data_IF_684798383308
#
_entry.id   IF_684798383308
#
_cell.length_a   1.000
_cell.length_b   1.000
_cell.length_c   1.000
_cell.angle_alpha   90.00
_cell.angle_beta   90.00
_cell.angle_gamma   90.00
#
_symmetry.space_group_name_H-M   'P 1'
#
loop_
_entity.id
_entity.type
_entity.pdbx_description
1 polymer ?
#
# COMPACT_ATOMS: atom_id res chain seq x y z
N UNK A 1 -66.27 -3.92 21.33
CA UNK A 1 -64.72 -2.98 20.95
C UNK A 1 -63.52 -4.08 21.65
N UNK A 2 -63.16 -4.56 20.85
CA UNK A 2 -61.78 -5.57 20.51
C UNK A 2 -60.44 -5.10 21.05
N UNK A 3 -59.43 -5.34 22.05
CA UNK A 3 -58.16 -4.69 22.51
C UNK A 3 -56.90 -5.25 21.92
N UNK A 4 -56.93 -5.62 20.77
CA UNK A 4 -55.89 -5.81 20.16
C UNK A 4 -55.19 -5.46 18.41
N UNK A 5 -55.17 -4.01 18.80
CA UNK A 5 -54.40 -3.69 17.65
C UNK A 5 -53.18 -3.93 17.29
N UNK A 6 -52.40 -5.01 16.61
CA UNK A 6 -51.34 -4.93 16.43
C UNK A 6 -50.42 -3.99 16.31
N UNK A 7 -49.16 -3.34 16.58
CA UNK A 7 -48.17 -2.51 16.45
C UNK A 7 -47.67 -2.88 15.20
N UNK A 8 -48.27 -1.98 14.12
CA UNK A 8 -47.05 -1.73 12.75
C UNK A 8 -46.18 -1.83 13.35
N UNK A 9 -44.89 -2.65 12.71
CA UNK A 9 -43.36 -2.59 12.73
C UNK A 9 -43.00 -1.02 11.69
N UNK A 10 -43.03 -0.16 12.27
CA UNK A 10 -42.56 1.13 11.76
C UNK A 10 -41.16 1.12 11.27
N UNK A 11 -41.01 0.39 10.10
CA UNK A 11 -39.85 0.30 9.70
C UNK A 11 -38.91 1.92 9.31
N UNK A 12 -37.81 2.40 9.52
CA UNK A 12 -37.43 3.49 9.82
C UNK A 12 -36.48 3.18 8.58
N UNK A 13 -37.20 3.53 7.13
CA UNK A 13 -35.90 3.67 5.81
C UNK A 13 -35.41 4.73 5.48
N UNK A 14 -34.30 4.74 6.27
CA UNK A 14 -33.48 5.70 6.03
C UNK A 14 -32.54 5.56 4.73
N UNK A 15 -33.52 6.66 4.12
CA UNK A 15 -33.21 6.79 2.48
C UNK A 15 -31.39 7.32 2.49
N UNK A 16 -30.23 5.83 2.44
CA UNK A 16 -29.09 7.10 2.16
C UNK A 16 -28.09 5.20 2.62
N UNK A 17 -28.93 4.78 3.73
CA UNK A 17 -28.01 3.99 4.35
C UNK A 17 -27.84 2.91 3.62
N UNK A 18 -28.84 2.48 2.99
CA UNK A 18 -29.15 1.01 2.14
C UNK A 18 -27.88 1.35 0.97
N UNK A 19 -27.80 2.67 0.57
CA UNK A 19 -27.24 2.59 -0.75
C UNK A 19 -25.54 3.25 -0.39
N UNK A 20 -25.58 3.73 1.11
CA UNK A 20 -23.72 3.52 1.43
C UNK A 20 -23.59 2.13 1.53
N UNK A 21 -23.98 1.38 2.25
CA UNK A 21 -23.61 0.19 2.25
C UNK A 21 -23.48 -0.42 1.34
N UNK A 22 -24.14 -0.48 0.36
CA UNK A 22 -24.68 -1.65 -1.08
C UNK A 22 -23.14 -0.79 -2.14
N UNK A 23 -22.80 0.92 -1.91
CA UNK A 23 -21.48 0.78 -2.74
C UNK A 23 -20.29 0.56 -2.00
N UNK A 24 -20.54 0.45 -0.75
CA UNK A 24 -19.54 -0.21 0.11
C UNK A 24 -19.22 -1.59 -0.09
N UNK A 25 -20.35 -2.45 0.01
CA UNK A 25 -20.44 -3.50 -0.59
C UNK A 25 -20.05 -3.84 -2.18
N UNK A 26 -20.77 -3.35 -3.06
CA UNK A 26 -19.68 -2.98 -4.22
C UNK A 26 -18.52 -2.77 -4.79
N UNK A 27 -17.82 -2.21 -4.11
CA UNK A 27 -16.88 -1.97 -4.17
C UNK A 27 -15.82 -3.15 -3.61
N UNK A 28 -16.30 -3.66 -2.28
CA UNK A 28 -15.75 -5.03 -2.21
C UNK A 28 -16.01 -6.51 -2.92
N UNK A 29 -16.62 -6.05 -3.38
CA UNK A 29 -17.29 -7.71 -4.54
C UNK A 29 -17.18 -7.11 -5.60
N UNK A 30 -16.83 -6.26 -6.29
CA UNK A 30 -17.02 -5.92 -7.74
C UNK A 30 -15.40 -5.91 -8.15
N UNK A 31 -14.49 -6.56 -7.04
CA UNK A 31 -13.14 -6.37 -7.60
C UNK A 31 -11.92 -5.53 -8.47
N UNK A 32 -13.01 -4.94 -8.70
CA UNK A 32 -12.46 -3.11 -9.26
C UNK A 32 -11.63 -2.59 -8.75
N UNK A 33 -12.12 -2.21 -7.59
CA UNK A 33 -10.95 -2.07 -6.79
C UNK A 33 -10.19 -3.27 -5.70
N UNK A 34 -9.09 -3.69 -5.92
CA UNK A 34 -8.08 -4.50 -5.37
C UNK A 34 -6.93 -4.94 -6.59
N UNK A 35 -7.52 -4.27 -7.78
CA UNK A 35 -6.07 -4.61 -8.81
C UNK A 35 -4.78 -4.35 -8.45
N UNK A 36 -4.94 -2.57 -8.22
CA UNK A 36 -3.67 -2.19 -7.92
C UNK A 36 -2.98 -2.49 -7.01
N UNK A 37 -3.51 -3.77 -5.72
CA UNK A 37 -2.93 -4.03 -4.63
C UNK A 37 -2.33 -5.47 -4.95
N UNK A 38 -2.53 -5.98 -5.88
CA UNK A 38 -1.82 -7.17 -6.34
C UNK A 38 -0.04 -6.47 -7.57
N UNK A 39 -0.03 -4.93 -7.27
CA UNK A 39 0.99 -4.63 -7.82
C UNK A 39 2.32 -4.86 -6.96
N UNK A 40 3.46 -5.01 -7.52
CA UNK A 40 4.65 -5.46 -6.22
C UNK A 40 4.99 -3.95 -6.00
N UNK A 41 4.68 -2.76 -6.34
CA UNK A 41 4.90 -1.73 -5.79
C UNK A 41 4.16 -1.67 -4.05
N UNK A 42 2.80 -1.76 -4.52
CA UNK A 42 1.53 -2.06 -3.36
C UNK A 42 1.88 -3.32 -2.03
N UNK A 43 2.46 -4.52 -2.95
CA UNK A 43 2.98 -5.20 -1.96
C UNK A 43 4.39 -4.95 -1.29
N UNK A 44 4.84 -4.74 -1.49
CA UNK A 44 6.40 -4.12 -0.97
C UNK A 44 6.13 -3.07 0.05
N UNK A 45 5.28 -2.06 0.07
CA UNK A 45 4.61 -0.95 0.97
C UNK A 45 3.89 -1.85 2.12
N UNK A 46 2.75 -3.10 1.72
CA UNK A 46 2.14 -3.79 3.04
C UNK A 46 3.45 -4.47 3.64
N UNK A 47 4.09 -5.09 3.23
CA UNK A 47 5.29 -6.28 3.72
C UNK A 47 6.29 -5.22 4.59
N UNK A 48 6.31 -4.14 3.81
CA UNK A 48 7.19 -2.99 5.19
C UNK A 48 6.61 -2.88 6.10
N UNK A 49 5.26 -2.51 6.34
CA UNK A 49 4.32 -2.51 7.50
C UNK A 49 4.63 -3.34 8.42
N UNK A 50 3.87 -5.06 7.91
CA UNK A 50 4.00 -6.33 8.27
C UNK A 50 4.93 -6.75 8.66
N UNK A 51 6.02 -5.72 8.46
CA UNK A 51 7.57 -6.78 8.91
C UNK A 51 7.84 -5.66 10.17
N UNK A 52 7.81 -4.29 10.43
CA UNK A 52 7.64 -3.71 11.14
C UNK A 52 7.26 -3.57 12.70
N UNK A 53 5.61 -4.06 12.09
CA UNK A 53 4.79 -4.28 13.45
C UNK A 53 5.08 -5.84 14.31
N UNK A 54 5.40 -6.95 13.12
CA UNK A 54 5.90 -8.33 13.67
C UNK A 54 6.80 -8.27 14.32
N UNK A 55 7.80 -7.24 14.04
CA UNK A 55 9.08 -6.83 15.12
C UNK A 55 8.64 -5.88 16.06
N UNK A 56 7.52 -5.61 16.58
CA UNK A 56 7.92 -4.53 17.13
C UNK A 56 7.74 -5.10 18.69
N UNK A 57 8.05 -4.55 19.69
CA UNK A 57 8.11 -4.58 20.95
C UNK A 57 6.73 -4.38 21.88
N UNK A 58 6.35 -5.40 22.24
CA UNK A 58 4.60 -4.75 22.97
C UNK A 58 5.06 -5.65 24.55
N UNK A 59 4.72 -4.73 25.14
CA UNK A 59 4.55 -4.64 26.53
C UNK A 59 3.04 -4.61 27.09
N UNK A 60 3.05 -4.87 28.10
CA UNK A 60 1.21 -4.90 28.87
C UNK A 60 0.12 -6.06 28.32
N UNK A 61 0.15 -6.69 27.29
CA UNK A 61 -0.54 -7.87 26.49
C UNK A 61 0.82 -8.96 26.30
N UNK A 62 0.20 -10.42 26.15
CA UNK A 62 0.66 -11.41 25.82
C UNK A 62 -0.45 -11.58 24.37
N UNK A 63 -1.73 -10.90 24.37
CA UNK A 63 -2.74 -11.35 22.74
C UNK A 63 -2.02 -10.82 21.92
N UNK A 64 -1.17 -9.83 21.66
CA UNK A 64 -0.42 -9.25 20.85
C UNK A 64 0.86 -9.75 20.32
N UNK A 65 0.59 -11.18 19.82
CA UNK A 65 1.72 -11.55 19.31
C UNK A 65 2.35 -10.80 18.21
N UNK A 66 3.43 -11.51 17.58
CA UNK A 66 4.44 -11.74 16.10
C UNK A 66 3.18 -11.39 14.79
N UNK A 67 2.06 -12.91 14.74
CA UNK A 67 1.58 -13.11 14.02
C UNK A 67 0.73 -12.16 14.03
N UNK A 68 -0.45 -11.81 14.73
CA UNK A 68 -1.59 -11.15 15.25
C UNK A 68 -0.87 -9.79 14.42
N UNK A 69 -0.09 -8.78 15.39
CA UNK A 69 0.67 -7.95 14.72
C UNK A 69 0.75 -7.58 12.95
N UNK A 70 1.29 -8.58 13.01
CA UNK A 70 1.75 -8.57 11.30
C UNK A 70 0.54 -8.98 10.66
N UNK A 71 -0.66 -9.78 10.79
CA UNK A 71 -2.06 -9.59 10.77
C UNK A 71 -2.67 -7.97 10.35
N UNK A 72 -2.74 -7.21 11.45
CA UNK A 72 -3.13 -6.49 12.47
C UNK A 72 -2.54 -5.14 10.98
N UNK A 73 -1.12 -5.14 10.61
CA UNK A 73 -0.47 -4.04 9.61
C UNK A 73 -0.52 -4.64 8.55
N UNK A 74 -1.23 -5.77 7.65
CA UNK A 74 -1.73 -6.24 6.25
C UNK A 74 -2.79 -5.56 6.02
N UNK A 75 -3.96 -5.99 7.16
CA UNK A 75 -5.08 -5.38 7.11
C UNK A 75 -5.28 -3.89 7.16
N UNK A 76 -4.61 -3.37 7.76
CA UNK A 76 -4.46 -1.96 8.31
C UNK A 76 -3.85 -1.25 6.62
N UNK A 77 -3.07 -1.54 6.25
CA UNK A 77 -2.24 -1.64 4.39
C UNK A 77 -3.69 -1.40 3.42
N UNK A 78 -4.12 -2.50 3.51
CA UNK A 78 -5.16 -2.71 2.58
C UNK A 78 -6.69 -2.69 2.58
N UNK A 79 -6.97 -2.70 3.35
CA UNK A 79 -8.65 -1.88 4.41
C UNK A 79 -8.73 -0.35 4.82
N UNK A 80 -7.29 -0.42 5.21
CA UNK A 80 -7.21 1.04 6.33
C UNK A 80 -7.62 0.88 7.29
N UNK A 81 -8.42 -0.41 7.97
CA UNK A 81 -8.79 -0.76 9.56
C UNK A 81 -8.53 -2.65 9.72
N UNK A 82 -8.47 -2.70 10.82
CA UNK A 82 -8.75 -4.12 11.54
C UNK A 82 -9.44 -4.53 12.54
N UNK A 83 -10.34 -5.23 12.27
CA UNK A 83 -10.94 -5.95 13.45
C UNK A 83 -10.32 -7.28 14.14
N UNK A 84 -10.70 -7.13 15.24
CA UNK A 84 -10.09 -8.45 16.37
C UNK A 84 -11.11 -8.63 16.93
N UNK A 85 -11.66 -10.05 17.39
CA UNK A 85 -12.36 -10.31 18.41
C UNK A 85 -11.53 -10.92 19.44
N UNK A 86 -12.66 -10.28 20.95
CA UNK A 86 -11.07 -10.52 22.05
C UNK A 86 -11.97 -12.00 22.64
N UNK A 87 -11.15 -13.04 22.73
CA UNK A 87 -11.56 -14.18 23.08
C UNK A 87 -10.43 -14.27 24.17
N UNK A 88 -10.02 -15.70 24.56
CA UNK A 88 -8.85 -16.11 24.73
C UNK A 88 -7.73 -16.00 24.34
N UNK A 89 -7.86 -15.27 23.06
CA UNK A 89 -6.82 -14.87 21.90
C UNK A 89 -7.36 -14.12 20.86
N UNK A 90 -6.82 -12.87 19.84
CA UNK A 90 -7.54 -12.07 19.34
C UNK A 90 -7.50 -12.83 17.82
N UNK A 91 -9.05 -12.85 17.47
CA UNK A 91 -9.20 -13.43 16.38
C UNK A 91 -9.68 -12.48 15.30
N UNK A 92 -8.85 -12.40 14.02
CA UNK A 92 -9.39 -11.90 13.03
C UNK A 92 -10.67 -11.73 12.39
N UNK A 93 -11.17 -10.72 12.19
CA UNK A 93 -12.55 -10.73 11.62
C UNK A 93 -12.62 -10.26 10.25
N UNK A 94 -12.93 -11.49 9.20
CA UNK A 94 -13.07 -11.11 7.58
C UNK A 94 -13.77 -10.37 7.43
N UNK A 95 -15.16 -9.97 8.22
CA UNK A 95 -16.08 -9.17 8.09
C UNK A 95 -16.73 -8.31 9.07
N UNK A 96 -16.98 -7.56 8.81
CA UNK A 96 -18.26 -6.71 10.27
C UNK A 96 -18.97 -5.53 9.58
N UNK A 97 -19.99 -5.73 10.79
CA UNK A 97 -21.00 -5.10 9.99
C UNK A 97 -21.40 -3.91 11.92
N UNK A 98 -21.58 -2.86 11.79
CA UNK A 98 -21.34 -2.36 13.13
C UNK A 98 -22.83 -1.24 13.62
N UNK A 99 -23.10 -1.23 14.94
CA UNK A 99 -24.43 -0.54 15.11
C UNK A 99 -23.61 1.19 15.70
N UNK A 100 -23.59 2.10 15.20
CA UNK A 100 -23.14 3.66 16.12
C UNK A 100 -24.11 3.89 16.90
N UNK A 101 -23.88 5.19 17.84
CA UNK A 101 -24.46 6.10 18.93
C UNK A 101 -23.93 7.44 18.76
N UNK A 102 -24.54 8.20 18.02
CA UNK A 102 -23.22 9.04 18.34
C UNK A 102 -22.04 9.18 17.56
N UNK A 103 -22.14 8.37 16.81
CA UNK A 103 -21.19 8.00 16.05
C UNK A 103 -19.58 7.32 16.10
N UNK A 104 -20.29 6.88 17.95
CA UNK A 104 -19.28 5.68 18.68
C UNK A 104 -19.84 4.23 18.19
N UNK A 105 -19.16 3.39 18.13
CA UNK A 105 -19.76 1.55 18.26
C UNK A 105 -19.82 1.60 19.13
N UNK A 106 -21.19 0.60 19.21
CA UNK A 106 -22.09 0.05 20.54
C UNK A 106 -22.04 -1.25 20.46
N UNK A 107 -22.04 -1.82 19.01
CA UNK A 107 -22.07 -3.46 18.68
C UNK A 107 -21.89 -3.60 17.53
N UNK A 108 -20.87 -4.90 17.20
CA UNK A 108 -20.53 -5.42 15.47
C UNK A 108 -21.63 -6.69 15.76
N UNK A 109 -21.79 -7.05 14.36
CA UNK A 109 -21.70 -8.12 13.88
C UNK A 109 -20.22 -8.43 12.79
N UNK A 110 -19.64 -9.52 13.64
CA UNK A 110 -18.49 -10.07 13.04
C UNK A 110 -18.27 -11.44 12.46
N UNK A 111 -17.90 -11.56 11.22
CA UNK A 111 -17.54 -12.57 10.65
C UNK A 111 -16.20 -13.07 10.71
N UNK A 112 -16.15 -14.68 11.42
CA UNK A 112 -14.82 -14.71 11.40
C UNK A 112 -14.83 -16.61 10.46
N UNK A 113 -13.46 -16.09 9.90
CA UNK A 113 -13.11 -17.76 8.84
C UNK A 113 -12.67 -18.27 9.17
N UNK A 114 -13.35 -19.70 9.26
CA UNK A 114 -12.75 -21.46 9.90
C UNK A 114 -12.09 -21.82 8.26
N UNK A 115 -12.02 -22.71 8.10
CA UNK A 115 -11.44 -23.62 6.99
C UNK A 115 -12.70 -24.13 6.94
N UNK A 116 -13.58 -24.60 7.56
CA UNK A 116 -15.28 -25.35 7.23
C UNK A 116 -16.04 -24.52 6.78
N UNK A 117 -15.65 -22.92 6.99
CA UNK A 117 -16.63 -22.10 6.64
C UNK A 117 -16.74 -20.87 7.52
N UNK A 118 -17.55 -19.97 7.11
CA UNK A 118 -17.44 -18.34 8.32
C UNK A 118 -18.72 -18.74 8.95
N UNK A 119 -18.34 -17.99 10.82
CA UNK A 119 -19.37 -18.33 11.25
C UNK A 119 -19.06 -16.25 11.83
N UNK A 120 -20.48 -15.99 11.74
CA UNK A 120 -21.18 -14.73 12.22
C UNK A 120 -21.49 -14.25 13.64
N UNK A 121 -21.40 -13.82 14.96
CA UNK A 121 -21.81 -13.97 15.60
C UNK A 121 -21.98 -12.11 16.28
N UNK A 122 -22.70 -11.78 16.71
CA UNK A 122 -23.26 -10.35 17.50
C UNK A 122 -22.78 -10.02 18.90
N UNK A 123 -21.67 -9.41 18.52
CA UNK A 123 -20.96 -8.91 20.48
C UNK A 123 -20.66 -7.63 20.71
N UNK A 124 -20.40 -7.09 21.80
CA UNK A 124 -20.43 -5.51 22.36
C UNK A 124 -19.00 -5.15 21.84
N UNK A 125 -19.33 -3.81 21.46
CA UNK A 125 -17.69 -3.02 21.17
C UNK A 125 -16.64 -3.05 21.88
N UNK A 126 -17.05 -3.22 23.40
CA UNK A 126 -15.92 -4.03 23.59
C UNK A 126 -15.41 -4.91 24.00
N UNK A 127 -16.00 -6.25 23.04
CA UNK A 127 -15.59 -7.32 23.09
C UNK A 127 -14.26 -7.55 21.59
N UNK A 128 -14.62 -6.06 20.98
CA UNK A 128 -13.70 -5.77 19.29
C UNK A 128 -12.82 -5.17 19.68
N UNK A 129 -11.60 -5.41 19.59
CA UNK A 129 -10.44 -4.30 18.72
C UNK A 129 -10.38 -3.38 17.55
N UNK A 130 -10.80 -2.27 17.36
CA UNK A 130 -11.66 -1.94 15.95
C UNK A 130 -9.98 -0.51 15.31
N UNK A 131 -8.61 -1.14 14.97
CA UNK A 131 -7.91 -0.20 14.82
C UNK A 131 -8.23 0.69 13.44
N UNK A 132 -8.19 1.93 13.35
CA UNK A 132 -8.70 2.25 12.00
C UNK A 132 -7.84 3.87 11.70
N UNK A 133 -8.01 3.61 10.34
CA UNK A 133 -6.73 4.71 9.75
C UNK A 133 -7.51 5.71 8.58
N UNK A 134 -7.28 6.79 8.33
CA UNK A 134 -7.57 7.69 7.18
C UNK A 134 -9.00 8.00 7.31
N UNK A 135 -9.83 7.92 7.98
CA UNK A 135 -10.69 7.73 8.77
C UNK A 135 -11.40 9.01 8.13
N UNK A 136 -12.98 9.00 7.38
CA UNK A 136 -13.80 10.00 7.04
C UNK A 136 -14.66 10.57 8.25
N UNK A 137 -14.41 12.30 8.56
CA UNK A 137 -15.11 12.71 9.78
C UNK A 137 -16.87 12.77 9.51
N UNK A 138 -17.56 11.88 7.79
CA UNK A 138 -18.87 11.71 7.78
C UNK A 138 -19.13 9.95 8.47
N UNK A 139 -18.01 9.30 8.19
CA UNK A 139 -18.12 7.98 9.00
C UNK A 139 -16.69 7.54 10.03
N UNK A 140 -16.46 8.72 11.16
CA UNK A 140 -15.78 8.47 11.79
C UNK A 140 -15.05 6.74 12.63
N UNK A 141 -16.45 5.94 12.13
CA UNK A 141 -16.63 4.17 12.68
C UNK A 141 -15.87 3.41 11.64
N UNK A 142 -15.22 3.66 10.47
CA UNK A 142 -15.09 3.07 9.10
C UNK A 142 -13.66 3.55 8.78
N UNK A 143 -12.33 3.01 8.99
CA UNK A 143 -11.12 3.28 7.92
C UNK A 143 -11.40 3.45 6.95
N UNK A 144 -10.43 4.31 6.09
CA UNK A 144 -9.74 4.36 4.49
C UNK A 144 -8.72 3.63 4.24
N UNK A 145 -7.95 2.51 3.39
CA UNK A 145 -7.08 1.94 2.92
C UNK A 145 -6.37 3.47 2.03
N UNK A 146 -5.12 3.54 2.52
CA UNK A 146 -4.25 3.91 1.49
C UNK A 146 -4.18 4.56 -0.04
N UNK A 147 -4.09 3.06 -0.80
CA UNK A 147 -4.84 3.31 -1.83
C UNK A 147 -6.21 4.06 -2.78
N UNK A 148 -7.56 3.90 -1.51
CA UNK A 148 -8.26 4.28 -1.58
C UNK A 148 -8.22 5.59 -1.41
N UNK A 149 -7.56 6.04 -0.46
CA UNK A 149 -7.28 7.49 -0.76
C UNK A 149 -6.26 8.65 -1.65
N UNK A 150 -5.73 7.48 -2.65
CA UNK A 150 -4.96 7.37 -4.20
C UNK A 150 -5.54 7.00 -5.09
N UNK A 151 -7.19 6.78 -5.83
CA UNK A 151 -7.39 6.07 -6.23
C UNK A 151 -7.31 6.63 -7.46
N UNK A 152 -7.26 7.77 -8.11
CA UNK A 152 -6.71 8.19 -9.19
C UNK A 152 -5.36 7.53 -9.43
N UNK A 153 -4.45 7.52 -8.56
CA UNK A 153 -3.28 7.08 -9.30
C UNK A 153 -2.74 5.26 -9.46
N UNK A 154 -3.93 4.64 -8.42
CA UNK A 154 -4.23 3.68 -8.07
C UNK A 154 -4.49 3.16 -9.37
N UNK A 155 -5.69 3.44 -9.87
CA UNK A 155 -6.02 3.58 -11.26
C UNK A 155 -5.19 3.82 -12.71
N UNK A 156 -4.46 4.89 -12.37
CA UNK A 156 -2.89 4.85 -13.33
C UNK A 156 -2.04 4.13 -13.17
N UNK A 157 -1.38 3.74 -11.93
CA UNK A 157 -0.39 2.09 -12.48
C UNK A 157 -1.07 1.29 -12.83
N UNK A 158 -2.35 0.93 -12.70
CA UNK A 158 -2.81 -0.40 -13.17
C UNK A 158 -2.99 0.00 -14.53
N UNK A 159 -3.43 1.41 -15.28
CA UNK A 159 -3.48 1.58 -16.64
C UNK A 159 -2.46 1.28 -17.12
N UNK A 160 -1.40 2.14 -16.65
CA UNK A 160 0.09 2.10 -17.54
C UNK A 160 0.58 0.50 -17.62
N UNK A 161 0.52 -0.10 -15.93
CA UNK A 161 0.83 -1.88 -16.49
C UNK A 161 0.30 -2.43 -17.26
N UNK A 162 -0.89 -2.45 -17.55
CA UNK A 162 -1.72 -3.53 -18.24
C UNK A 162 -1.54 -3.10 -19.67
N UNK A 163 -1.35 -1.54 -20.18
CA UNK A 163 -1.19 -1.69 -21.55
C UNK A 163 0.32 -1.72 -21.62
N UNK A 164 1.44 -1.73 -20.74
CA UNK A 164 2.56 -2.49 -21.28
C UNK A 164 2.75 -3.47 -21.37
N UNK A 165 1.70 -4.22 -20.20
CA UNK A 165 1.69 -5.98 -20.94
C UNK A 165 0.71 -6.02 -22.06
N UNK A 166 0.34 -5.21 -22.47
CA UNK A 166 -0.79 -5.77 -23.70
C UNK A 166 -0.10 -5.58 -24.60
N UNK A 167 0.72 -4.39 -24.65
CA UNK A 167 1.71 -4.43 -25.93
C UNK A 167 2.71 -4.78 -26.22
N UNK A 168 3.44 -5.39 -24.97
CA UNK A 168 4.26 -6.69 -25.03
C UNK A 168 3.87 -7.86 -25.55
N UNK A 169 2.93 -7.84 -25.44
CA UNK A 169 2.28 -9.35 -25.48
C UNK A 169 1.89 -9.47 -26.95
N UNK A 170 1.35 -8.34 -27.81
CA UNK A 170 0.35 -7.90 -28.89
C UNK A 170 1.20 -7.67 -30.07
N UNK A 171 2.00 -6.70 -29.86
CA UNK A 171 3.25 -5.60 -30.71
C UNK A 171 3.52 -6.69 -31.63
N UNK A 172 4.06 -6.39 -32.41
CA UNK A 172 4.84 -6.68 -33.80
C UNK A 172 6.77 -6.17 -33.18
N UNK A 173 6.89 -6.50 -32.40
CA UNK A 173 8.06 -5.84 -31.44
C UNK A 173 9.65 -6.37 -32.59
N UNK A 174 10.40 -5.83 -33.11
CA UNK A 174 11.36 -5.88 -33.73
C UNK A 174 10.96 -6.76 -35.44
N UNK A 175 9.86 -6.72 -35.57
CA UNK A 175 8.97 -7.20 -36.91
C UNK A 175 9.37 -6.37 -37.79
N UNK A 176 9.33 -6.53 -39.12
CA UNK A 176 9.97 -5.83 -40.75
C UNK A 176 9.10 -6.59 -41.04
N UNK A 177 8.70 -5.38 -42.85
CA UNK A 177 7.86 -5.68 -43.72
C UNK A 177 9.07 -5.35 -44.66
N UNK A 178 9.57 -6.35 -45.73
CA UNK A 178 11.32 -5.83 -46.74
C UNK A 178 10.48 -5.98 -47.31
N UNK A 179 10.32 -4.90 -48.39
CA UNK A 179 10.24 -4.45 -49.60
C UNK A 179 8.60 -4.62 -49.96
N UNK A 180 7.57 -3.45 -49.49
CA UNK A 180 6.18 -3.66 -50.22
C UNK A 180 6.19 -3.22 -51.46
N UNK A 181 4.80 -3.85 -52.29
CA UNK A 181 4.62 -3.88 -53.66
C UNK A 181 3.44 -2.73 -53.28
N UNK A 182 3.26 -2.11 -54.77
CA UNK A 182 1.97 -1.49 -54.58
C UNK A 182 0.58 -2.49 -54.63
N UNK A 183 0.06 -2.70 -52.97
CA UNK A 183 -0.83 -3.26 -53.05
C UNK A 183 -2.27 -3.02 -52.14
N UNK A 184 -3.37 -3.39 -52.47
CA UNK A 184 -4.74 -3.17 -51.86
C UNK A 184 -4.62 -2.65 -50.46
N UNK A 185 -5.73 -1.78 -50.03
CA UNK A 185 -5.60 -1.39 -48.56
C UNK A 185 -5.75 -2.84 -47.18
N UNK A 186 -6.85 -3.38 -48.30
CA UNK A 186 -6.97 -4.96 -47.38
C UNK A 186 -5.43 -5.90 -47.06
N UNK A 187 -5.04 -6.21 -48.32
CA UNK A 187 -3.54 -7.03 -47.92
C UNK A 187 -2.64 -6.34 -47.20
N UNK A 188 -3.02 -5.24 -47.16
CA UNK A 188 -1.88 -4.27 -45.96
C UNK A 188 -2.41 -4.78 -44.64
N UNK A 189 -3.81 -4.86 -44.98
CA UNK A 189 -4.28 -5.00 -43.29
C UNK A 189 -3.93 -6.40 -43.06
N UNK A 190 -4.14 -7.45 -43.88
CA UNK A 190 -3.90 -8.95 -43.81
C UNK A 190 -2.32 -9.10 -43.13
N UNK A 191 -1.62 -8.60 -43.83
CA UNK A 191 0.17 -8.82 -43.94
C UNK A 191 0.75 -8.01 -42.52
N UNK A 192 -0.32 -7.20 -41.76
CA UNK A 192 0.08 -6.53 -40.39
C UNK A 192 -0.70 -7.83 -39.63
N UNK A 193 -1.63 -8.13 -40.04
CA UNK A 193 -2.80 -9.09 -38.79
C UNK A 193 -1.78 -10.12 -38.70
N UNK A 194 -0.84 -10.75 -39.48
CA UNK A 194 -0.07 -11.79 -39.77
C UNK A 194 0.90 -11.79 -38.67
N UNK A 195 1.36 -10.49 -38.42
CA UNK A 195 2.46 -9.76 -37.61
C UNK A 195 2.42 -9.86 -35.80
N UNK A 196 0.92 -9.55 -35.75
CA UNK A 196 0.34 -9.43 -34.59
C UNK A 196 1.20 -10.97 -33.54
N UNK A 197 1.96 -9.95 -32.21
CA UNK A 197 1.85 -11.11 -31.33
C UNK A 197 3.67 -11.72 -32.02
N UNK A 198 4.46 -11.88 -33.42
CA UNK A 198 4.88 -12.42 -33.83
C UNK A 198 6.50 -11.31 -33.58
N UNK A 199 7.39 -11.50 -32.66
CA UNK A 199 8.67 -10.98 -32.44
C UNK A 199 9.69 -11.28 -33.26
N UNK A 200 10.38 -10.23 -34.22
CA UNK A 200 11.31 -10.46 -35.20
C UNK A 200 11.08 -11.01 -35.93
N UNK A 201 10.03 -11.28 -36.74
CA UNK A 201 9.36 -11.85 -37.77
C UNK A 201 9.48 -10.84 -39.00
N UNK A 202 10.13 -11.41 -40.01
CA UNK A 202 10.31 -10.89 -41.22
C UNK A 202 9.24 -10.83 -42.38
N UNK A 203 8.99 -10.34 -43.12
CA UNK A 203 8.03 -10.82 -43.80
C UNK A 203 7.84 -10.30 -45.40
N UNK A 204 9.09 -11.05 -45.82
CA UNK A 204 9.78 -11.13 -47.27
C UNK A 204 8.53 -10.99 -48.49
N UNK A 205 8.18 -9.91 -49.41
CA UNK A 205 7.08 -10.04 -49.96
C UNK A 205 7.80 -10.54 -51.32
N UNK A 206 7.85 -11.54 -51.90
CA UNK A 206 8.22 -12.07 -53.20
C UNK A 206 7.61 -11.98 -54.70
N UNK A 207 7.64 -10.56 -55.05
CA UNK A 207 6.91 -9.75 -56.32
C UNK A 207 8.05 -9.26 -57.48
N UNK A 208 9.13 -9.22 -57.24
CA UNK A 208 10.28 -8.62 -57.94
C UNK A 208 10.96 -9.02 -58.71
N UNK A 209 10.79 -10.57 -59.14
CA UNK A 209 11.39 -11.86 -59.52
C UNK A 209 11.37 -11.45 -61.14
N UNK A 210 10.12 -11.30 -61.59
CA UNK A 210 9.91 -10.81 -63.31
C UNK A 210 10.55 -9.49 -63.57
N UNK A 211 10.53 -8.61 -63.03
CA UNK A 211 10.79 -6.93 -62.40
C UNK A 211 12.09 -6.96 -62.78
N UNK A 212 12.78 -7.76 -61.83
CA UNK A 212 14.51 -7.94 -61.97
C UNK A 212 14.79 -8.57 -63.05
N UNK A 213 14.49 -9.53 -63.25
CA UNK A 213 14.54 -10.50 -64.81
C UNK A 213 14.51 -9.36 -66.30
N UNK A 214 13.91 -8.21 -66.09
CA UNK A 214 13.78 -7.52 -66.73
C UNK A 214 14.41 -6.46 -67.03
N UNK A 215 15.13 -6.54 -65.76
CA UNK A 215 16.46 -5.15 -65.24
C UNK A 215 16.21 -3.49 -64.74
N UNK A 216 14.69 -3.99 -64.07
CA UNK A 216 14.23 -3.16 -63.58
C UNK A 216 14.50 -3.38 -61.77
N UNK A 217 14.95 -2.58 -61.65
CA UNK A 217 15.49 -2.92 -59.84
C UNK A 217 13.95 -1.97 -58.66
N UNK A 218 12.77 -2.39 -58.62
CA UNK A 218 11.90 -1.61 -58.16
C UNK A 218 12.06 -1.24 -56.48
N UNK A 219 13.00 -2.14 -56.13
CA UNK A 219 12.79 -1.89 -54.38
C UNK A 219 14.50 -1.37 -54.51
N UNK A 220 15.19 -0.61 -55.43
CA UNK A 220 16.67 -0.16 -55.28
C UNK A 220 16.30 1.27 -54.55
N UNK A 221 16.58 1.48 -52.92
CA UNK A 221 16.47 2.34 -52.48
C UNK A 221 15.05 2.54 -51.16
N UNK A 222 14.02 1.27 -51.61
CA UNK A 222 13.63 1.46 -50.77
C UNK A 222 13.78 0.55 -49.30
N UNK A 223 13.70 1.43 -48.03
CA UNK A 223 13.91 0.60 -46.93
C UNK A 223 12.80 0.17 -46.56
N UNK A 224 13.02 -1.32 -45.29
CA UNK A 224 11.97 -2.03 -44.63
C UNK A 224 11.20 -1.22 -43.63
N UNK A 225 9.89 -1.29 -43.45
CA UNK A 225 8.81 -0.79 -42.98
C UNK A 225 8.96 -1.81 -41.61
N UNK A 226 9.46 -0.82 -40.93
CA UNK A 226 9.57 -1.10 -39.07
C UNK A 226 7.83 -1.24 -38.60
N UNK A 227 7.59 -2.56 -37.82
CA UNK A 227 6.07 -2.46 -37.76
C UNK A 227 5.96 -1.92 -35.85
N UNK A 228 7.43 -1.75 -35.50
CA UNK A 228 7.52 -1.93 -33.89
C UNK A 228 6.48 -0.08 -33.55
N UNK A 229 5.91 -0.48 -32.55
CA UNK A 229 5.14 0.95 -31.94
C UNK A 229 6.05 1.95 -31.56
N UNK A 230 6.44 3.09 -32.21
CA UNK A 230 6.97 4.11 -31.17
C UNK A 230 6.33 4.57 -29.82
N UNK A 231 6.61 4.06 -28.64
CA UNK A 231 6.36 4.30 -27.02
C UNK A 231 7.09 5.62 -26.56
N UNK A 232 8.27 5.68 -27.11
CA UNK A 232 9.19 7.20 -26.46
C UNK A 232 8.28 8.39 -26.23
N UNK A 233 7.34 8.74 -27.08
CA UNK A 233 6.98 9.96 -27.23
C UNK A 233 5.23 9.97 -26.25
N UNK A 234 5.15 8.34 -25.51
CA UNK A 234 4.14 8.24 -24.53
C UNK A 234 4.35 8.55 -23.60
N UNK A 235 6.04 8.65 -22.97
CA UNK A 235 6.77 8.55 -21.70
C UNK A 235 5.91 7.40 -20.85
N UNK A 236 6.01 6.36 -20.75
CA UNK A 236 5.82 4.99 -20.35
C UNK A 236 6.17 5.17 -19.47
N UNK A 237 7.46 5.13 -19.14
CA UNK A 237 8.67 4.65 -17.99
C UNK A 237 8.11 5.99 -17.15
N UNK A 238 8.68 7.41 -17.55
CA UNK A 238 8.15 8.40 -16.29
C UNK A 238 6.79 8.23 -15.52
N UNK A 239 6.21 8.15 -16.85
CA UNK A 239 4.19 7.82 -16.05
C UNK A 239 4.59 6.36 -14.95
N UNK A 240 5.32 5.12 -15.47
CA UNK A 240 5.07 4.29 -14.40
C UNK A 240 5.95 4.80 -12.88
N UNK A 241 7.43 5.56 -13.65
CA UNK A 241 7.84 6.11 -12.37
C UNK A 241 7.49 6.44 -11.10
N UNK A 242 6.58 7.88 -12.04
CA UNK A 242 5.89 8.44 -11.09
C UNK A 242 4.82 8.20 -10.17
N UNK A 243 4.08 7.12 -10.86
CA UNK A 243 2.83 6.26 -10.04
C UNK A 243 3.15 5.78 -8.89
N UNK A 244 4.24 4.58 -9.06
CA UNK A 244 5.13 4.03 -8.58
C UNK A 244 5.41 4.77 -6.83
N UNK A 245 5.87 6.19 -7.49
CA UNK A 245 6.66 7.32 -6.41
C UNK A 245 5.23 7.47 -5.40
N UNK A 246 4.49 7.91 -5.98
CA UNK A 246 3.32 8.50 -5.60
C UNK A 246 2.55 7.08 -4.90
N UNK A 247 2.37 6.13 -5.15
CA UNK A 247 1.90 4.75 -4.27
C UNK A 247 2.99 4.75 -2.69
N UNK A 248 4.08 4.63 -3.40
CA UNK A 248 4.87 4.55 -2.23
C UNK A 248 4.96 5.46 -1.02
N UNK A 249 4.34 6.71 -1.33
CA UNK A 249 4.22 8.27 -0.25
C UNK A 249 2.90 8.20 -0.04
N UNK A 250 2.10 7.68 -0.82
CA UNK A 250 0.62 7.20 0.35
C UNK A 250 0.58 6.10 1.19
N UNK A 251 1.65 5.37 1.06
CA UNK A 251 2.18 4.43 2.46
C UNK A 251 2.95 5.11 3.09
N UNK A 252 3.57 6.47 2.90
CA UNK A 252 4.51 7.00 3.82
C UNK A 252 5.69 6.41 3.49
N UNK A 253 6.17 5.28 2.53
CA UNK A 253 7.35 5.19 2.28
C UNK A 253 8.18 5.82 1.50
N UNK A 254 9.23 6.65 1.58
CA UNK A 254 9.61 7.69 0.67
C UNK A 254 10.16 6.25 -0.31
N UNK A 255 10.32 6.64 -2.05
CA UNK A 255 10.23 6.43 -3.07
C UNK A 255 11.83 6.10 -3.16
N UNK A 256 12.74 7.24 -2.42
CA UNK A 256 14.33 7.10 -2.75
C UNK A 256 14.86 5.65 -1.90
N UNK A 257 13.75 4.71 -0.98
CA UNK A 257 14.54 4.08 -0.20
C UNK A 257 14.41 2.36 -1.48
N UNK A 258 14.18 3.03 -2.75
CA UNK A 258 14.05 1.67 -4.05
C UNK A 258 15.01 2.15 -4.94
N UNK A 259 15.53 3.01 -4.54
CA UNK A 259 16.45 3.73 -6.14
C UNK A 259 18.22 2.94 -6.20
N UNK A 260 18.13 2.44 -7.19
CA UNK A 260 19.33 1.85 -7.68
C UNK A 260 21.04 2.62 -6.92
N UNK A 261 20.86 4.06 -6.46
CA UNK A 261 21.58 4.62 -5.74
C UNK A 261 21.79 4.50 -4.39
N UNK A 262 20.58 4.30 -3.85
CA UNK A 262 20.29 4.11 -2.44
C UNK A 262 21.60 3.85 -1.89
N UNK A 263 22.11 4.42 -0.94
CA UNK A 263 22.61 4.72 0.36
C UNK A 263 22.36 4.28 1.31
N UNK A 264 23.30 3.89 2.57
CA UNK A 264 22.83 3.16 3.78
C UNK A 264 22.63 4.26 4.64
N UNK A 265 22.77 5.86 4.80
CA UNK A 265 22.32 6.51 5.55
C UNK A 265 20.62 7.05 4.74
N UNK A 266 20.66 6.90 3.18
CA UNK A 266 19.44 7.39 3.26
C UNK A 266 18.31 6.42 3.57
N UNK A 267 18.36 5.00 2.92
CA UNK A 267 17.71 3.76 3.83
C UNK A 267 17.13 3.88 5.43
N UNK A 268 18.39 4.49 6.07
CA UNK A 268 17.84 4.48 7.42
C UNK A 268 17.12 5.83 7.88
N UNK A 269 17.27 6.79 7.00
CA UNK A 269 16.43 8.45 7.40
C UNK A 269 14.91 7.71 7.04
N UNK A 270 14.87 6.99 5.67
CA UNK A 270 13.54 6.54 5.08
C UNK A 270 12.95 5.47 6.21
N UNK A 271 13.63 5.00 6.67
CA UNK A 271 13.04 3.63 7.08
C UNK A 271 12.45 4.66 8.78
N UNK A 272 13.31 5.57 9.10
CA UNK A 272 12.89 6.47 10.72
C UNK A 272 11.63 7.23 9.99
N UNK A 273 11.36 7.82 8.89
CA UNK A 273 10.35 8.38 8.36
C UNK A 273 9.24 7.40 8.31
N UNK A 274 9.33 6.46 8.00
CA UNK A 274 8.45 5.52 8.28
C UNK A 274 7.99 4.94 9.22
N UNK A 275 9.09 5.06 10.24
CA UNK A 275 8.29 4.21 11.63
C UNK A 275 8.10 5.40 12.24
N UNK A 276 8.10 7.09 12.16
CA UNK A 276 7.47 7.74 13.18
C UNK A 276 6.68 8.31 12.59
N UNK A 277 6.42 8.60 11.36
CA UNK A 277 5.36 9.56 10.50
C UNK A 277 4.14 8.31 10.74
N UNK A 278 4.26 7.27 10.14
CA UNK A 278 3.06 6.29 9.96
C UNK A 278 2.85 5.10 10.86
N UNK A 279 4.15 4.24 11.41
CA UNK A 279 3.82 3.13 11.81
C UNK A 279 3.77 3.26 13.37
N UNK A 280 4.77 4.40 13.68
CA UNK A 280 4.46 4.58 15.66
C UNK A 280 3.21 5.14 15.68
N UNK A 281 2.93 6.03 15.28
CA UNK A 281 1.02 6.52 15.22
C UNK A 281 -0.27 5.55 14.85
N UNK A 282 -0.07 4.91 14.18
CA UNK A 282 -0.46 3.89 13.96
C UNK A 282 -0.35 2.53 15.19
N UNK A 283 0.19 2.44 15.85
CA UNK A 283 1.04 1.69 17.12
C UNK A 283 0.55 2.16 18.15
N UNK A 284 0.06 3.44 18.37
CA UNK A 284 -0.23 4.50 19.21
C UNK A 284 -1.91 4.36 19.61
N UNK A 285 -2.36 4.43 18.71
CA UNK A 285 -3.21 4.26 17.90
C UNK A 285 -4.22 2.70 18.66
N UNK A 286 -3.43 1.59 17.97
CA UNK A 286 -3.83 0.41 18.21
C UNK A 286 -3.73 0.27 20.13
N UNK A 287 -2.56 0.62 20.79
CA UNK A 287 -2.26 0.67 21.90
C UNK A 287 -3.54 1.21 22.89
N UNK A 288 -3.98 2.58 22.27
CA UNK A 288 -4.95 3.16 22.97
C UNK A 288 -6.23 2.53 22.84
N UNK A 289 -6.46 1.70 22.01
CA UNK A 289 -7.56 1.21 21.64
C UNK A 289 -7.68 -0.36 22.18
N UNK A 290 -6.58 -0.76 22.95
CA UNK A 290 -6.53 -2.19 23.64
C UNK A 290 -6.78 -1.84 24.97
N UNK A 291 -5.79 -0.53 25.26
CA UNK A 291 -6.10 0.11 26.94
C UNK A 291 -7.19 0.02 27.46
N UNK A 292 -8.27 0.77 26.54
CA UNK A 292 -9.26 0.90 26.88
C UNK A 292 -9.97 -1.00 27.09
N UNK A 293 -9.87 -1.72 26.42
CA UNK A 293 -10.62 -3.11 26.04
C UNK A 293 -9.99 -4.00 26.66
N UNK A 294 -8.18 -3.97 26.92
CA UNK A 294 -7.93 -5.48 27.38
C UNK A 294 -7.98 -4.81 28.97
N UNK A 295 -7.65 -3.50 29.52
CA UNK A 295 -7.46 -3.46 30.76
C UNK A 295 -6.12 -3.29 31.69
N UNK A 296 -5.87 -3.64 30.34
CA UNK A 296 -3.86 -2.97 30.99
C UNK A 296 -3.30 -2.12 30.14
N UNK A 297 -2.44 -1.80 30.98
CA UNK A 297 -1.37 -0.59 30.36
C UNK A 297 -0.81 -1.58 28.66
N UNK A 298 -1.12 -0.98 27.80
CA UNK A 298 -0.48 -1.41 26.44
C UNK A 298 0.20 -0.60 26.05
N UNK A 299 1.77 -1.19 25.34
CA UNK A 299 2.42 0.10 24.78
C UNK A 299 3.33 -0.66 23.71
N UNK A 300 3.06 0.14 22.33
CA UNK A 300 3.94 -0.87 20.92
C UNK A 300 5.00 -0.18 20.65
N UNK A 301 6.18 -0.27 20.75
CA UNK A 301 7.25 -0.07 19.96
C UNK A 301 7.65 0.00 18.65
N UNK A 302 7.14 0.27 17.73
CA UNK A 302 7.96 0.33 16.48
C UNK A 302 9.35 0.54 16.17
N UNK A 303 9.91 1.90 16.43
CA UNK A 303 11.13 2.40 16.22
C UNK A 303 12.49 1.86 16.66
N UNK A 304 12.83 1.24 17.48
CA UNK A 304 13.52 0.52 18.83
C UNK A 304 13.67 -0.61 17.80
N UNK A 305 13.23 -1.75 17.65
CA UNK A 305 13.45 -3.04 16.59
C UNK A 305 14.00 -2.28 15.69
N UNK A 306 13.57 -1.45 14.78
CA UNK A 306 13.70 -0.94 13.02
C UNK A 306 15.42 -0.13 13.43
N UNK A 307 15.62 0.45 14.31
CA UNK A 307 16.68 0.85 15.00
C UNK A 307 17.77 0.00 14.57
N UNK A 308 17.89 -1.84 15.25
CA UNK A 308 19.01 -2.32 15.99
C UNK A 308 20.01 -1.83 14.94
N UNK A 309 20.38 -1.47 13.55
CA UNK A 309 21.40 -1.64 12.77
C UNK A 309 22.21 -0.22 13.18
N UNK A 310 21.55 0.90 14.10
CA UNK A 310 22.29 2.07 14.26
C UNK A 310 23.10 2.08 15.43
N UNK A 311 23.66 0.82 15.82
CA UNK A 311 24.19 0.82 16.96
C UNK A 311 25.68 1.71 16.96
N UNK A 312 26.25 1.74 15.80
CA UNK A 312 27.22 2.41 15.77
C UNK A 312 27.05 3.96 15.90
N UNK A 313 26.26 4.60 15.45
CA UNK A 313 25.69 5.64 15.91
C UNK A 313 25.26 6.42 17.09
N UNK A 314 24.40 5.66 18.23
CA UNK A 314 24.18 5.01 19.30
C UNK A 314 25.98 5.57 19.69
N UNK A 315 26.78 4.00 19.60
CA UNK A 315 28.00 4.12 19.97
C UNK A 315 28.95 5.31 20.28
N UNK A 316 28.72 5.93 18.95
CA UNK A 316 29.78 7.42 19.00
C UNK A 316 29.03 9.11 19.51
N UNK A 317 27.86 9.00 19.58
CA UNK A 317 26.67 9.76 20.24
C UNK A 317 27.61 9.64 21.66
N UNK A 318 27.75 8.10 22.56
CA UNK A 318 28.04 8.00 23.91
C UNK A 318 29.16 8.44 23.83
N UNK A 319 30.07 8.35 23.47
CA UNK A 319 31.54 8.81 23.22
C UNK A 319 31.45 10.34 23.70
N UNK A 320 30.79 10.68 22.71
CA UNK A 320 30.69 12.08 22.50
C UNK A 320 29.84 12.61 23.73
N UNK A 321 29.49 12.22 24.16
CA UNK A 321 28.56 12.79 25.55
C UNK A 321 29.76 12.34 26.35
N UNK A 322 30.21 11.25 26.48
CA UNK A 322 31.47 10.89 27.91
C UNK A 322 32.47 11.89 27.46
N UNK A 323 32.93 12.30 26.43
CA UNK A 323 33.61 14.00 25.98
C UNK A 323 33.09 14.57 26.02
N UNK A 324 32.14 15.07 26.08
CA UNK A 324 31.42 16.53 26.64
C UNK A 324 31.35 16.86 28.20
N UNK A 325 30.88 15.58 28.67
CA UNK A 325 30.60 15.09 30.19
C UNK A 325 32.21 15.54 30.46
N UNK A 326 33.63 15.02 30.53
CA UNK A 326 34.37 15.10 31.21
C UNK A 326 35.23 16.81 30.41
N UNK A 327 34.98 17.28 29.41
CA UNK A 327 35.15 18.52 29.16
C UNK A 327 34.11 19.70 30.20
N UNK A 328 32.91 19.08 30.64
CA UNK A 328 31.82 20.15 31.46
C UNK A 328 32.84 19.85 32.68
N UNK A 329 32.91 19.23 33.02
CA UNK A 329 33.58 18.84 34.58
C UNK A 329 35.18 19.47 34.35
N UNK A 330 35.71 19.60 33.42
CA UNK A 330 37.48 20.60 33.14
C UNK A 330 36.82 22.16 33.41
N UNK A 331 35.85 22.66 32.98
CA UNK A 331 35.00 23.93 32.73
C UNK A 331 34.45 24.08 33.76
N UNK A 332 34.32 23.86 35.01
CA UNK A 332 33.83 23.85 36.15
C UNK A 332 31.97 24.19 35.95
N UNK A 333 31.26 23.48 34.69
CA UNK A 333 30.02 23.47 34.80
C UNK A 333 29.08 22.94 35.80
N UNK A 334 28.29 23.35 36.62
CA UNK A 334 27.57 22.41 37.81
C UNK A 334 26.90 21.38 37.27
N UNK A 335 26.36 20.19 37.50
CA UNK A 335 25.18 19.12 37.04
C UNK A 335 23.90 19.65 36.47
N UNK A 336 23.77 21.06 37.00
CA UNK A 336 22.34 21.56 36.50
C UNK A 336 22.52 22.06 35.38
N UNK A 337 23.73 22.73 35.05
CA UNK A 337 23.95 23.66 33.89
C UNK A 337 24.49 22.92 32.66
N UNK A 338 24.68 21.78 33.34
CA UNK A 338 24.95 20.39 32.04
C UNK A 338 23.37 19.43 31.76
N UNK A 339 22.45 19.51 32.65
CA UNK A 339 21.24 18.80 32.47
C UNK A 339 21.10 19.74 31.71
N UNK A 340 21.05 21.43 32.01
CA UNK A 340 20.48 22.13 31.29
C UNK A 340 20.42 22.40 29.95
N UNK A 341 22.05 21.68 30.03
CA UNK A 341 22.34 21.60 28.24
C UNK A 341 22.10 20.59 27.53
N UNK A 342 21.82 19.51 28.44
CA UNK A 342 21.47 18.22 27.76
C UNK A 342 19.74 18.17 27.41
N UNK A 343 19.25 18.87 28.03
CA UNK A 343 18.06 19.10 28.00
C UNK A 343 18.03 20.18 26.73
N UNK A 344 17.94 20.89 26.53
CA UNK A 344 17.91 21.96 25.77
C UNK A 344 18.26 21.21 24.18
N UNK A 345 19.20 20.15 24.01
CA UNK A 345 19.41 19.37 22.69
C UNK A 345 18.67 18.14 23.24
N UNK A 346 17.69 18.26 23.85
CA UNK A 346 16.48 17.13 23.75
C UNK A 346 17.14 15.25 24.02
N UNK A 347 18.20 15.47 25.09
CA UNK A 347 18.86 14.20 25.41
C UNK A 347 18.30 13.66 27.09
N UNK A 348 17.61 14.92 27.87
CA UNK A 348 17.35 14.79 28.93
C UNK A 348 15.37 14.28 29.51
N UNK A 349 14.85 13.14 28.59
CA UNK A 349 13.72 13.22 28.76
C UNK A 349 12.88 13.87 28.99
N UNK A 350 12.69 14.44 27.80
CA UNK A 350 11.21 15.18 27.39
C UNK A 350 10.39 14.24 26.42
N UNK A 351 10.57 13.41 25.96
CA UNK A 351 9.72 12.70 24.71
C UNK A 351 9.89 10.98 25.15
N UNK A 352 8.50 11.19 25.72
CA UNK A 352 8.72 9.59 26.21
C UNK A 352 8.18 9.15 24.51
N UNK A 353 9.13 9.01 24.01
CA UNK A 353 8.82 8.59 22.45
C UNK A 353 9.91 7.60 22.09
N UNK A 354 10.31 6.67 23.18
CA UNK A 354 11.09 5.51 23.04
C UNK A 354 10.88 4.87 24.03
#
# INVERSE_FOLDING_TARGET
MWPFKRKLEKRDVATGYTAAILAARESYIAGVSGIAELTATVQTCVTLWESAFALADVTGTDLLDRKTMALIARSAAIRGESVLLIRDRLIPCADWDLSTRDGIPRAYRVSISEAGGSTSQTVLAGEVIHLRLGVDPVAPWTGQAPLRRSSLTASLLQEVETALRDTWQNAPMGSQIAHMPEGSASDMAAMRAALKGRRGASLVVEGVAQATAAGMNPNAGRSPDQLTPDLQRAMPAETLEAARGAICAAFGVLPALFSQAAQGPLVREAQRHLAGWVLQPMAELLAEECREKLGSDVLIDVGRPLQAFDAGGRARALSQLIEAMGRAKELGLSPDELGGALKAVNWGGGDSLA
#
